data_IF_765181071820
#
_entry.id   IF_765181071820
#
_cell.length_a   1.000
_cell.length_b   1.000
_cell.length_c   1.000
_cell.angle_alpha   90.00
_cell.angle_beta   90.00
_cell.angle_gamma   90.00
#
_symmetry.space_group_name_H-M   'P 1'
#
loop_
_entity.id
_entity.type
_entity.pdbx_description
1 polymer ?
#
# COMPACT_ATOMS: atom_id res chain seq x y z
N UNK A 1 -26.83 -24.68 2.77
CA UNK A 1 -26.59 -25.17 3.89
C UNK A 1 -27.15 -24.49 4.77
N UNK A 2 -27.51 -25.27 5.99
CA UNK A 2 -28.47 -24.93 6.81
C UNK A 2 -27.61 -24.10 8.03
N UNK A 3 -27.66 -22.92 8.78
CA UNK A 3 -27.19 -22.15 9.49
C UNK A 3 -27.90 -22.10 10.76
N UNK A 4 -27.10 -22.34 12.02
CA UNK A 4 -27.98 -22.47 13.16
C UNK A 4 -27.52 -21.02 13.78
N UNK A 5 -28.16 -20.58 14.04
CA UNK A 5 -27.55 -19.06 14.87
C UNK A 5 -28.53 -19.09 16.21
N UNK A 6 -27.77 -18.58 17.53
CA UNK A 6 -28.47 -18.00 18.38
C UNK A 6 -28.90 -16.70 18.42
N UNK A 7 -30.07 -16.32 19.41
CA UNK A 7 -30.54 -14.98 19.40
C UNK A 7 -29.36 -14.14 19.26
N UNK A 8 -28.93 -14.26 20.49
CA UNK A 8 -27.57 -13.32 20.76
C UNK A 8 -26.79 -13.19 19.22
N UNK A 9 -26.01 -14.10 18.81
CA UNK A 9 -25.65 -14.27 17.20
C UNK A 9 -26.41 -13.05 16.96
N UNK A 10 -27.23 -13.28 16.31
CA UNK A 10 -28.62 -12.71 15.48
C UNK A 10 -28.73 -11.11 15.86
N UNK A 11 -28.66 -10.83 17.03
CA UNK A 11 -28.60 -9.27 17.94
C UNK A 11 -27.19 -8.37 17.17
N UNK A 12 -26.24 -9.25 17.16
CA UNK A 12 -24.90 -9.32 17.14
C UNK A 12 -24.97 -8.68 15.22
N UNK A 13 -25.19 -9.53 14.99
CA UNK A 13 -25.06 -9.68 13.23
C UNK A 13 -26.09 -8.45 12.16
N UNK A 14 -27.22 -8.11 13.34
CA UNK A 14 -28.01 -7.09 12.47
C UNK A 14 -27.18 -5.47 13.38
N UNK A 15 -27.21 -5.60 14.79
CA UNK A 15 -26.06 -4.44 15.05
C UNK A 15 -24.79 -4.46 13.93
N UNK A 16 -24.27 -5.35 13.57
CA UNK A 16 -23.06 -4.74 12.95
C UNK A 16 -23.54 -4.40 11.68
N UNK A 17 -24.35 -5.00 10.34
CA UNK A 17 -25.22 -4.75 9.49
C UNK A 17 -25.61 -2.85 9.85
N UNK A 18 -26.31 -2.66 10.78
CA UNK A 18 -26.89 -1.37 10.98
C UNK A 18 -25.25 -0.10 10.71
N UNK A 19 -24.21 -0.63 11.05
CA UNK A 19 -22.91 0.06 11.80
C UNK A 19 -21.72 -0.04 10.93
N UNK A 20 -22.03 -1.00 10.25
CA UNK A 20 -21.18 -0.99 8.80
C UNK A 20 -21.12 -0.43 7.22
N UNK A 21 -19.89 0.38 7.02
CA UNK A 21 -20.08 0.82 5.76
C UNK A 21 -19.88 0.24 4.80
N UNK A 22 -18.83 -1.23 4.96
CA UNK A 22 -18.87 -1.86 3.59
C UNK A 22 -19.97 -2.67 2.96
N UNK A 23 -20.17 -2.15 1.78
CA UNK A 23 -21.58 -3.32 1.27
C UNK A 23 -20.65 -4.74 1.25
N UNK A 24 -19.98 -5.16 1.03
CA UNK A 24 -19.08 -6.46 1.33
C UNK A 24 -19.68 -7.33 2.38
N UNK A 25 -19.45 -6.79 3.40
CA UNK A 25 -19.71 -7.04 4.77
C UNK A 25 -21.55 -7.11 4.93
N UNK A 26 -22.28 -6.52 4.86
CA UNK A 26 -23.66 -5.89 4.67
C UNK A 26 -24.08 -6.87 3.38
N UNK A 27 -23.89 -7.49 2.54
CA UNK A 27 -24.30 -8.50 2.05
C UNK A 27 -23.80 -9.70 2.56
N UNK A 28 -22.89 -9.84 3.12
CA UNK A 28 -22.54 -11.34 3.93
C UNK A 28 -23.16 -11.68 4.96
N UNK A 29 -23.32 -10.77 5.67
CA UNK A 29 -24.13 -10.42 7.15
C UNK A 29 -25.38 -11.27 6.63
N UNK A 30 -26.41 -10.68 5.51
CA UNK A 30 -27.57 -10.50 4.99
C UNK A 30 -27.47 -12.24 4.64
N UNK A 31 -27.02 -12.67 3.97
CA UNK A 31 -26.88 -13.85 3.38
C UNK A 31 -26.58 -14.95 5.12
N UNK A 32 -26.13 -14.74 5.57
CA UNK A 32 -26.13 -15.63 6.53
C UNK A 32 -27.40 -15.77 7.76
N UNK A 33 -27.74 -14.17 8.09
CA UNK A 33 -29.08 -13.82 8.84
C UNK A 33 -30.11 -14.58 7.78
N UNK A 34 -30.24 -14.55 6.51
CA UNK A 34 -31.38 -15.25 5.52
C UNK A 34 -31.25 -16.52 5.67
N UNK A 35 -30.06 -17.36 5.74
CA UNK A 35 -29.87 -18.73 5.56
C UNK A 35 -30.84 -19.31 6.75
N UNK A 36 -30.22 -18.50 8.14
CA UNK A 36 -30.52 -19.05 9.20
C UNK A 36 -32.04 -19.11 9.69
N UNK A 37 -32.42 -17.82 9.06
CA UNK A 37 -34.42 -17.90 9.14
C UNK A 37 -34.96 -19.02 7.59
N UNK A 38 -34.12 -19.92 6.77
CA UNK A 38 -34.55 -20.91 6.18
C UNK A 38 -34.81 -20.81 5.32
N UNK A 39 -33.90 -19.43 4.02
CA UNK A 39 -34.06 -19.08 2.50
C UNK A 39 -33.03 -20.05 2.16
N UNK A 40 -33.44 -20.06 0.84
CA UNK A 40 -32.67 -21.26 -0.05
C UNK A 40 -32.01 -20.88 -0.88
N UNK A 41 -30.37 -21.15 -1.25
CA UNK A 41 -29.44 -20.21 -1.71
C UNK A 41 -30.06 -19.22 -3.04
N UNK A 42 -30.56 -19.89 -3.41
CA UNK A 42 -31.76 -19.28 -4.62
C UNK A 42 -32.35 -18.37 -4.55
N UNK A 43 -32.84 -18.04 -3.60
CA UNK A 43 -34.04 -17.65 -2.64
C UNK A 43 -32.93 -15.61 -2.67
N UNK A 44 -31.83 -16.00 -1.65
CA UNK A 44 -30.98 -15.18 -0.89
C UNK A 44 -29.87 -14.93 -2.33
N UNK A 45 -29.83 -15.76 -3.00
CA UNK A 45 -28.87 -14.90 -5.12
C UNK A 45 -29.24 -13.60 -5.45
N UNK A 46 -30.91 -14.06 -4.95
CA UNK A 46 -31.99 -13.72 -6.02
C UNK A 46 -32.38 -12.23 -5.50
N UNK A 47 -32.42 -12.13 -4.12
CA UNK A 47 -32.40 -10.86 -3.06
C UNK A 47 -31.40 -9.91 -2.96
N UNK A 48 -30.09 -10.60 -3.07
CA UNK A 48 -28.93 -9.73 -2.94
C UNK A 48 -28.19 -9.48 -4.24
N UNK A 49 -28.74 -10.17 -5.07
CA UNK A 49 -28.37 -9.96 -6.78
C UNK A 49 -26.66 -10.66 -7.01
N UNK A 50 -26.20 -11.42 -6.40
CA UNK A 50 -24.91 -11.83 -6.02
C UNK A 50 -24.73 -13.84 -6.67
N UNK A 51 -23.94 -13.76 -7.30
CA UNK A 51 -23.86 -14.78 -8.30
C UNK A 51 -23.89 -16.19 -6.74
N UNK A 52 -24.20 -17.54 -7.54
CA UNK A 52 -24.96 -18.62 -6.03
C UNK A 52 -23.57 -19.12 -5.67
N UNK A 53 -22.76 -19.01 -6.84
CA UNK A 53 -21.00 -19.86 -5.98
C UNK A 53 -20.70 -18.24 -4.68
N UNK A 54 -20.46 -17.25 -4.99
CA UNK A 54 -20.54 -16.42 -3.98
C UNK A 54 -21.34 -16.12 -2.67
N UNK A 55 -22.69 -16.91 -2.50
CA UNK A 55 -23.36 -17.34 -1.85
C UNK A 55 -22.99 -18.14 -0.76
N UNK A 56 -22.47 -19.09 -1.53
CA UNK A 56 -22.50 -20.66 -1.27
C UNK A 56 -21.01 -20.56 0.13
N UNK A 57 -19.99 -20.15 -0.81
CA UNK A 57 -18.88 -19.47 -0.31
C UNK A 57 -18.82 -18.65 0.87
N UNK A 58 -20.03 -17.32 0.74
CA UNK A 58 -20.03 -16.68 2.59
C UNK A 58 -20.20 -18.00 3.03
N UNK A 59 -20.98 -18.75 2.73
CA UNK A 59 -21.82 -19.71 3.89
C UNK A 59 -21.31 -20.57 4.96
N UNK A 60 -20.34 -20.62 3.77
CA UNK A 60 -19.22 -21.63 4.19
C UNK A 60 -18.28 -21.47 4.95
N UNK A 61 -17.72 -19.87 4.52
CA UNK A 61 -16.50 -18.89 5.37
C UNK A 61 -17.39 -18.30 6.43
N UNK A 62 -18.64 -18.29 6.43
CA UNK A 62 -18.60 -18.01 7.92
C UNK A 62 -19.36 -19.00 9.02
N UNK A 63 -19.32 -19.88 8.45
CA UNK A 63 -19.26 -21.54 9.18
C UNK A 63 -18.55 -22.24 9.91
N UNK A 64 -17.37 -21.82 8.90
CA UNK A 64 -15.88 -22.06 9.66
C UNK A 64 -15.63 -21.08 10.37
N UNK A 65 -15.34 -20.30 10.09
CA UNK A 65 -14.31 -19.11 10.97
C UNK A 65 -15.42 -17.62 10.91
N UNK A 66 -16.29 -17.80 11.15
CA UNK A 66 -17.10 -16.66 11.61
C UNK A 66 -16.89 -15.32 10.86
N UNK A 67 -16.20 -15.66 9.87
CA UNK A 67 -15.89 -14.74 8.81
C UNK A 67 -16.14 -13.56 7.57
N UNK A 68 -16.70 -12.54 7.86
CA UNK A 68 -17.35 -11.90 7.36
C UNK A 68 -17.15 -10.37 6.83
N UNK A 69 -15.74 -10.15 7.16
CA UNK A 69 -15.17 -9.21 6.08
C UNK A 69 -14.42 -9.79 5.14
N UNK A 70 -13.96 -9.07 3.84
CA UNK A 70 -12.99 -9.53 2.74
C UNK A 70 -11.53 -8.90 3.75
N UNK A 71 -10.71 -10.47 3.35
CA UNK A 71 -9.39 -10.16 3.99
C UNK A 71 -8.37 -9.64 2.62
N UNK A 72 -8.76 -8.25 2.46
CA UNK A 72 -8.49 -7.53 1.44
C UNK A 72 -7.30 -6.55 2.32
N UNK A 73 -5.64 -7.18 1.86
CA UNK A 73 -4.98 -7.15 2.11
C UNK A 73 -3.29 -6.33 1.52
N UNK A 74 -2.71 -5.57 1.29
CA UNK A 74 -1.53 -5.56 0.58
C UNK A 74 -0.70 -6.97 0.90
N UNK A 75 0.43 -6.86 -0.28
CA UNK A 75 1.15 -7.89 0.13
C UNK A 75 2.22 -7.70 0.84
N UNK A 76 2.60 -8.23 1.91
CA UNK A 76 3.86 -8.05 2.60
C UNK A 76 5.07 -7.58 1.68
N UNK A 77 5.89 -7.13 2.32
CA UNK A 77 7.21 -6.79 2.37
C UNK A 77 8.13 -7.92 2.01
N UNK A 78 8.97 -8.06 0.86
CA UNK A 78 9.95 -8.89 0.34
C UNK A 78 10.98 -8.94 1.35
N UNK A 79 11.35 -8.22 1.84
CA UNK A 79 12.00 -7.95 2.96
C UNK A 79 11.69 -8.46 4.53
N UNK A 80 12.86 -8.89 5.20
CA UNK A 80 12.28 -9.15 6.74
C UNK A 80 12.20 -7.95 7.73
N UNK A 81 11.98 -7.85 8.71
CA UNK A 81 12.34 -6.38 9.50
C UNK A 81 13.76 -6.43 9.87
N UNK A 82 14.11 -7.51 9.93
CA UNK A 82 16.11 -7.79 9.79
C UNK A 82 16.73 -6.90 9.13
N UNK A 83 16.89 -7.48 7.42
CA UNK A 83 16.65 -6.70 6.39
C UNK A 83 16.57 -5.36 6.25
N UNK A 84 15.35 -5.00 6.62
CA UNK A 84 14.74 -3.79 5.94
C UNK A 84 15.63 -2.88 7.19
N UNK A 85 15.49 -2.80 8.34
CA UNK A 85 16.82 -2.01 9.36
C UNK A 85 18.19 -2.27 8.98
N UNK A 86 18.69 -3.52 8.54
CA UNK A 86 19.89 -3.47 8.10
C UNK A 86 19.91 -3.07 6.42
N UNK A 87 19.10 -2.78 5.55
CA UNK A 87 19.12 -2.21 4.18
C UNK A 87 19.10 -0.39 4.42
N UNK A 88 18.11 0.06 5.47
CA UNK A 88 18.14 0.97 5.69
C UNK A 88 19.06 1.94 5.81
N UNK A 89 20.02 1.45 7.03
CA UNK A 89 21.00 1.69 7.72
C UNK A 89 22.49 1.72 6.65
N UNK A 90 22.13 1.04 5.47
CA UNK A 90 23.48 0.86 4.67
C UNK A 90 23.42 1.97 3.42
N UNK A 91 22.02 2.13 3.42
CA UNK A 91 21.69 3.25 2.44
C UNK A 91 21.65 4.64 2.93
N UNK A 92 21.78 4.70 4.27
CA UNK A 92 21.92 6.31 4.82
C UNK A 92 23.18 6.40 5.23
N UNK A 93 24.11 5.05 4.89
CA UNK A 93 25.55 5.55 5.23
C UNK A 93 26.24 5.41 3.83
N UNK A 94 25.80 4.95 2.76
CA UNK A 94 26.15 4.94 1.28
C UNK A 94 25.21 5.31 0.42
N UNK A 95 26.07 6.16 -0.11
CA UNK A 95 25.23 6.76 -1.49
C UNK A 95 25.13 5.89 -2.57
N UNK A 96 24.12 5.44 -2.73
CA UNK A 96 23.80 4.68 -4.29
C UNK A 96 23.01 5.30 -5.51
N UNK A 97 23.57 5.40 -6.21
CA UNK A 97 23.20 6.77 -7.31
C UNK A 97 21.81 6.07 -8.35
N UNK A 98 21.30 4.90 -8.05
CA UNK A 98 20.32 4.14 -8.54
C UNK A 98 19.66 3.14 -8.09
N UNK A 99 18.51 2.75 -7.95
CA UNK A 99 17.59 2.03 -7.75
C UNK A 99 17.70 0.61 -8.27
N UNK A 100 18.72 0.34 -9.64
CA UNK A 100 19.10 -0.44 -10.14
C UNK A 100 20.34 -1.28 -8.92
N UNK A 101 20.99 -0.87 -8.81
CA UNK A 101 22.37 -1.06 -7.61
C UNK A 101 22.06 -1.58 -6.70
N UNK A 102 20.92 -0.95 -5.87
CA UNK A 102 20.27 -1.57 -5.04
C UNK A 102 19.59 -2.15 -4.96
N UNK A 103 18.86 -2.83 -6.40
CA UNK A 103 18.04 -4.31 -6.31
C UNK A 103 19.12 -5.58 -6.51
N UNK A 104 20.02 -5.15 -7.01
CA UNK A 104 22.10 -6.16 -7.51
C UNK A 104 22.29 -5.68 -5.90
N UNK A 105 22.26 -5.35 -5.08
CA UNK A 105 22.92 -5.44 -3.65
C UNK A 105 22.06 -6.22 -3.22
N UNK A 106 20.54 -5.87 -3.06
CA UNK A 106 19.67 -6.96 -2.51
C UNK A 106 19.41 -8.36 -2.59
N UNK A 107 19.68 -8.78 -4.02
CA UNK A 107 19.82 -9.51 -4.63
C UNK A 107 21.06 -10.56 -4.23
N UNK A 108 22.04 -9.96 -4.15
CA UNK A 108 23.60 -10.59 -3.89
C UNK A 108 23.63 -10.86 -2.43
N UNK A 109 23.27 -9.80 -1.51
CA UNK A 109 23.45 -9.88 0.07
C UNK A 109 22.10 -11.32 0.34
N UNK A 110 20.79 -11.06 0.15
CA UNK A 110 20.03 -12.13 0.53
C UNK A 110 19.07 -12.60 -0.48
N UNK A 111 19.51 -12.64 -1.48
CA UNK A 111 18.81 -14.07 -2.73
C UNK A 111 17.73 -13.57 -3.39
N UNK A 112 17.25 -11.66 -3.03
CA UNK A 112 15.82 -11.51 -2.75
C UNK A 112 15.59 -10.24 -3.97
N UNK A 113 14.52 -10.94 -4.80
CA UNK A 113 15.08 -10.17 -5.95
C UNK A 113 13.20 -9.22 -6.22
N UNK A 114 14.10 -8.01 -6.89
CA UNK A 114 12.75 -6.94 -6.90
C UNK A 114 13.16 -6.59 -7.96
N UNK A 115 11.97 -5.76 -8.63
CA UNK A 115 12.20 -5.41 -10.07
C UNK A 115 12.54 -3.87 -9.14
N UNK A 116 12.82 -3.07 -10.21
CA UNK A 116 13.33 -1.72 -10.14
C UNK A 116 12.24 -1.11 -9.71
N UNK A 117 11.11 -0.68 -10.42
CA UNK A 117 9.64 -0.49 -9.93
C UNK A 117 9.43 -0.78 -8.03
N UNK A 118 9.84 -1.76 -8.21
CA UNK A 118 9.33 -2.32 -6.85
C UNK A 118 9.95 -2.34 -6.26
N UNK A 119 11.11 -1.50 -6.06
CA UNK A 119 12.67 -1.10 -5.06
C UNK A 119 12.44 0.23 -5.10
N UNK A 120 11.70 1.08 -5.65
CA UNK A 120 11.35 2.18 -6.17
C UNK A 120 10.01 2.79 -5.13
N UNK A 121 9.44 1.75 -4.91
CA UNK A 121 8.24 2.25 -4.24
C UNK A 121 8.54 1.27 -2.96
N UNK A 122 9.25 0.38 -2.60
CA UNK A 122 10.00 0.13 -0.91
C UNK A 122 10.32 1.45 -0.46
N UNK A 123 11.56 1.76 -1.42
CA UNK A 123 12.35 3.32 -0.68
C UNK A 123 11.41 4.10 -0.36
N UNK A 124 10.62 4.37 -0.92
CA UNK A 124 9.32 5.78 -0.85
C UNK A 124 8.55 5.16 0.48
N UNK A 125 8.40 3.92 0.69
CA UNK A 125 7.92 3.28 2.01
C UNK A 125 8.84 3.35 3.41
N UNK A 126 10.04 3.27 3.05
CA UNK A 126 11.11 3.70 4.21
C UNK A 126 11.27 5.09 4.25
N UNK A 127 10.53 5.76 3.63
CA UNK A 127 10.72 7.31 3.56
C UNK A 127 11.82 7.92 3.09
N UNK A 128 12.71 7.40 1.90
CA UNK A 128 13.80 7.87 0.74
C UNK A 128 12.98 8.56 0.13
N UNK A 129 13.10 9.53 -0.29
CA UNK A 129 13.23 10.80 -1.88
C UNK A 129 14.41 11.25 -2.22
N UNK A 130 13.87 10.95 -3.60
CA UNK A 130 14.78 11.21 -4.68
C UNK A 130 15.25 12.54 -4.76
N UNK A 131 16.49 12.72 -4.08
CA UNK A 131 17.16 14.07 -3.97
C UNK A 131 18.33 14.31 -5.68
N UNK A 132 17.15 15.15 -6.26
CA UNK A 132 18.15 15.88 -7.48
C UNK A 132 19.39 16.49 -7.12
N UNK A 133 20.44 16.31 -7.13
CA UNK A 133 21.60 17.37 -6.96
C UNK A 133 21.14 18.76 -7.95
N UNK A 134 21.41 19.62 -7.11
CA UNK A 134 21.30 21.07 -7.67
C UNK A 134 22.37 21.37 -8.78
N UNK A 135 22.22 21.10 -9.93
CA UNK A 135 23.08 21.28 -11.26
C UNK A 135 24.05 22.36 -11.17
N UNK A 136 25.07 22.04 -10.40
CA UNK A 136 26.23 23.23 -10.39
C UNK A 136 26.27 23.75 -12.26
N UNK A 137 26.15 25.21 -12.52
CA UNK A 137 26.39 25.43 -13.92
C UNK A 137 27.81 24.75 -14.46
N UNK A 138 27.82 24.31 -15.32
CA UNK A 138 28.89 23.61 -16.40
C UNK A 138 30.20 24.82 -16.61
N UNK A 139 29.31 25.94 -16.75
CA UNK A 139 30.25 26.85 -16.62
C UNK A 139 30.57 27.56 -15.69
N UNK A 140 29.87 27.71 -14.37
CA UNK A 140 30.09 28.05 -13.01
C UNK A 140 31.80 28.37 -13.17
N UNK A 141 32.46 29.28 -12.67
CA UNK A 141 34.28 30.03 -12.18
C UNK A 141 33.70 31.45 -11.54
N UNK A 142 34.25 30.73 -10.40
CA UNK A 142 33.92 31.75 -9.09
C UNK A 142 34.93 33.31 -9.44
N UNK A 143 35.88 33.36 -10.09
CA UNK A 143 36.56 33.89 -10.21
C UNK A 143 35.98 35.11 -11.62
N UNK A 144 35.80 34.35 -12.08
CA UNK A 144 34.54 34.92 -13.44
C UNK A 144 33.45 35.85 -12.99
N UNK A 145 32.94 35.25 -12.21
CA UNK A 145 31.36 35.81 -11.55
C UNK A 145 31.51 36.88 -10.58
N UNK A 146 32.94 37.36 -9.87
CA UNK A 146 33.91 37.86 -9.28
C UNK A 146 33.85 38.92 -10.03
N UNK A 147 35.01 38.57 -10.80
CA UNK A 147 35.34 39.91 -12.42
C UNK A 147 33.90 40.75 -12.57
N UNK A 148 32.68 39.85 -12.96
CA UNK A 148 31.27 40.61 -13.65
C UNK A 148 30.96 41.10 -12.71
N UNK A 149 30.79 40.80 -11.09
CA UNK A 149 30.14 41.52 -10.02
C UNK A 149 31.04 43.05 -10.28
N UNK A 150 32.23 42.93 -9.96
CA UNK A 150 33.12 44.29 -9.60
C UNK A 150 32.98 45.04 -11.04
N UNK A 151 32.60 44.65 -12.10
CA UNK A 151 32.57 45.31 -13.58
C UNK A 151 31.25 45.84 -13.87
N UNK A 152 30.31 45.21 -13.37
CA UNK A 152 28.77 45.85 -13.39
C UNK A 152 28.57 46.66 -12.17
N UNK A 153 29.58 46.78 -11.07
CA UNK A 153 29.00 47.51 -9.82
C UNK A 153 29.84 49.12 -10.73
N UNK A 154 30.92 48.63 -10.79
CA UNK A 154 31.54 50.16 -12.01
C UNK A 154 30.67 50.91 -12.83
N UNK A 155 30.56 50.06 -13.88
CA UNK A 155 29.31 50.63 -14.88
C UNK A 155 28.11 51.13 -14.13
N UNK A 156 27.49 50.05 -13.51
CA UNK A 156 26.30 50.67 -12.84
C UNK A 156 26.67 52.41 -11.98
N UNK A 157 27.49 52.66 -11.23
CA UNK A 157 28.13 54.12 -10.70
C UNK A 157 28.36 54.78 -11.53
N UNK A 158 28.62 54.24 -12.73
CA UNK A 158 29.23 55.36 -13.90
C UNK A 158 28.41 55.97 -14.49
N UNK A 159 26.62 54.88 -15.23
CA UNK A 159 26.00 54.71 -15.81
C UNK A 159 24.69 55.53 -14.85
N UNK A 160 24.62 55.58 -13.55
CA UNK A 160 23.32 55.77 -12.55
C UNK A 160 23.89 57.51 -12.12
#
# INVERSE_FOLDING_TARGET
MKITLADAQKEALELMHNTTRDGRVRDRIKAVLLASEGWTTQMIVQALRIHEGTVSRHLKDYFSEEKLAPENGGSESRLSAEQTVELVEYLTANLMHTTAQIVDYVWARWQVTFTVAGMTKWLHRQGFSYKKPIGVPHKFDADKQQQFIETYNALKAECG
#
